data_IF_176304063373
#
_entry.id   IF_176304063373
#
_cell.length_a   1.000
_cell.length_b   1.000
_cell.length_c   1.000
_cell.angle_alpha   90.00
_cell.angle_beta   90.00
_cell.angle_gamma   90.00
#
_symmetry.space_group_name_H-M   'P 1'
#
loop_
_entity.id
_entity.type
_entity.pdbx_description
1 polymer ?
#
# COMPACT_ATOMS: atom_id res chain seq x y z
N UNK A 1 -1.90 -4.20 12.20
CA UNK A 1 -3.52 -4.49 12.46
C UNK A 1 -4.22 -5.43 10.84
N UNK A 2 -5.36 -4.72 10.90
CA UNK A 2 -6.11 -5.51 9.34
C UNK A 2 -5.14 -5.54 8.15
N UNK A 3 -4.85 -4.19 8.25
CA UNK A 3 -3.95 -3.94 6.70
C UNK A 3 -2.67 -4.61 6.54
N UNK A 4 -2.13 -4.78 7.87
CA UNK A 4 -0.63 -5.43 7.47
C UNK A 4 -0.73 -6.83 7.30
N UNK A 5 -2.01 -7.70 7.27
CA UNK A 5 -2.98 -9.19 7.35
C UNK A 5 -3.25 -8.99 6.21
N UNK A 6 -3.94 -8.23 5.58
CA UNK A 6 -3.75 -8.10 4.07
C UNK A 6 -2.87 -7.85 3.38
N UNK A 7 -1.82 -7.33 3.69
CA UNK A 7 -0.70 -6.78 2.95
C UNK A 7 -0.08 -8.28 2.57
N UNK A 8 0.44 -8.93 4.23
CA UNK A 8 0.76 -10.87 3.92
C UNK A 8 -0.04 -11.30 3.11
N UNK A 9 -1.04 -11.28 3.16
CA UNK A 9 -2.13 -12.57 2.57
C UNK A 9 -2.01 -12.09 0.73
N UNK A 10 -2.35 -11.00 0.63
CA UNK A 10 -1.90 -10.53 -0.80
C UNK A 10 -0.50 -10.82 -1.69
N UNK A 11 0.52 -10.78 -1.08
CA UNK A 11 1.62 -11.03 -1.29
C UNK A 11 1.68 -12.57 -1.37
N UNK A 12 1.29 -13.75 -1.05
CA UNK A 12 0.90 -15.38 -1.24
C UNK A 12 0.77 -15.08 -2.41
N UNK A 13 -0.03 -14.48 -2.67
CA UNK A 13 -0.96 -14.65 -4.28
C UNK A 13 -0.50 -14.19 -5.78
N UNK A 14 0.49 -12.60 -5.19
CA UNK A 14 0.41 -11.48 -6.38
C UNK A 14 2.12 -11.27 -6.09
N UNK A 15 2.56 -11.04 -7.37
CA UNK A 15 4.09 -10.19 -7.00
C UNK A 15 3.37 -8.32 -7.08
N UNK A 16 3.17 -7.88 -5.55
CA UNK A 16 2.85 -6.62 -5.18
C UNK A 16 4.31 -5.69 -5.00
N UNK A 17 3.73 -4.42 -5.24
CA UNK A 17 4.62 -3.35 -5.34
C UNK A 17 3.70 -2.42 -4.08
N UNK A 18 4.02 -1.76 -2.80
CA UNK A 18 3.66 -1.37 -1.94
C UNK A 18 4.45 -0.13 -1.83
N UNK A 19 3.32 1.14 -2.57
CA UNK A 19 4.41 2.13 -2.10
C UNK A 19 4.83 3.07 -1.03
N UNK A 20 3.72 2.57 -0.15
CA UNK A 20 4.22 2.45 1.44
C UNK A 20 5.46 1.90 2.33
N UNK A 21 6.16 1.21 1.64
CA UNK A 21 7.58 0.27 1.89
C UNK A 21 8.81 0.73 1.77
N UNK A 22 8.62 2.84 0.93
CA UNK A 22 10.19 3.14 0.72
C UNK A 22 10.77 3.78 1.89
N UNK A 23 12.02 3.27 1.62
CA UNK A 23 13.00 4.22 2.82
C UNK A 23 13.60 5.40 2.80
N UNK A 24 13.24 6.29 1.28
CA UNK A 24 13.49 7.58 1.02
C UNK A 24 12.08 7.98 2.04
N UNK A 25 10.73 7.82 1.68
CA UNK A 25 10.07 8.16 2.90
C UNK A 25 10.57 8.15 4.24
N UNK A 26 10.76 7.21 4.67
CA UNK A 26 11.55 7.37 6.00
C UNK A 26 12.53 7.92 6.32
N UNK A 27 13.48 8.32 5.64
CA UNK A 27 14.81 9.37 5.39
C UNK A 27 14.15 10.87 5.52
N UNK A 28 13.17 11.11 4.94
CA UNK A 28 12.46 12.50 4.81
C UNK A 28 11.88 12.35 5.92
N UNK A 29 10.60 11.75 6.33
CA UNK A 29 10.27 11.75 7.81
C UNK A 29 11.24 11.82 9.22
N UNK A 30 12.26 11.00 9.22
CA UNK A 30 13.53 11.11 10.04
C UNK A 30 14.21 12.78 10.13
N UNK A 31 14.44 12.91 8.94
CA UNK A 31 15.50 14.27 8.69
C UNK A 31 14.05 15.69 9.06
N UNK A 32 13.05 15.61 8.84
CA UNK A 32 12.21 16.40 8.90
C UNK A 32 11.42 16.88 10.76
N UNK A 33 11.47 15.51 11.45
CA UNK A 33 11.35 15.24 12.84
C UNK A 33 13.10 15.88 13.58
N UNK A 34 14.21 15.24 13.52
CA UNK A 34 15.36 15.60 13.17
C UNK A 34 15.63 17.50 13.13
N UNK A 35 15.23 18.01 12.57
CA UNK A 35 15.12 19.28 12.20
C UNK A 35 14.24 19.95 13.48
N UNK A 36 13.02 19.35 13.39
CA UNK A 36 12.08 19.86 15.05
C UNK A 36 12.96 20.17 16.28
N UNK A 37 13.86 18.70 16.46
CA UNK A 37 14.99 18.59 17.69
C UNK A 37 16.35 19.41 17.02
N UNK A 38 16.33 20.31 16.11
CA UNK A 38 17.69 20.92 15.99
C UNK A 38 19.13 20.13 16.43
N UNK A 39 18.85 18.98 15.55
CA UNK A 39 19.71 17.64 15.18
C UNK A 39 20.62 17.95 13.75
N UNK A 40 21.64 18.16 13.71
CA UNK A 40 22.64 18.17 12.07
C UNK A 40 22.40 16.56 11.32
N UNK A 41 22.34 15.48 12.29
CA UNK A 41 22.36 14.19 11.87
C UNK A 41 21.08 13.51 11.77
N UNK A 42 21.17 12.20 11.01
CA UNK A 42 20.46 10.84 11.37
C UNK A 42 20.70 9.73 10.93
N UNK A 43 20.78 8.84 11.69
CA UNK A 43 21.21 7.66 11.30
C UNK A 43 20.45 6.38 11.04
N UNK A 44 20.52 5.66 9.69
CA UNK A 44 19.66 5.08 9.24
C UNK A 44 19.83 3.76 8.91
N UNK A 45 19.15 2.28 9.04
CA UNK A 45 19.98 1.43 8.61
C UNK A 45 19.33 1.44 6.91
N UNK A 46 20.69 1.05 5.99
CA UNK A 46 20.29 0.84 4.41
C UNK A 46 21.29 -0.19 4.24
N UNK A 47 20.35 -1.18 3.85
CA UNK A 47 20.72 -2.53 3.29
C UNK A 47 21.74 -3.30 4.35
N UNK A 48 21.52 -3.27 5.51
CA UNK A 48 21.99 -3.69 6.65
C UNK A 48 23.31 -3.23 7.15
N UNK A 49 23.11 -1.93 6.97
CA UNK A 49 24.67 -0.75 7.40
C UNK A 49 23.77 0.20 8.35
N UNK A 50 24.33 0.82 9.13
CA UNK A 50 24.08 1.78 9.51
C UNK A 50 24.83 3.17 8.52
N UNK A 51 24.30 3.98 8.22
CA UNK A 51 24.63 5.25 7.19
C UNK A 51 24.03 6.60 8.08
N UNK A 52 24.75 7.58 8.47
CA UNK A 52 24.46 8.61 8.56
C UNK A 52 24.53 9.72 7.61
N UNK A 53 23.63 10.40 7.36
CA UNK A 53 22.95 11.52 6.92
C UNK A 53 23.26 12.81 7.15
N UNK A 54 23.38 13.59 6.36
CA UNK A 54 23.36 15.06 7.18
C UNK A 54 21.75 15.94 6.96
N UNK A 55 21.47 16.13 7.73
CA UNK A 55 19.31 16.28 7.90
C UNK A 55 19.45 18.03 6.71
N UNK A 56 20.36 19.23 7.01
CA UNK A 56 20.32 20.20 6.09
C UNK A 56 20.05 19.46 4.60
N UNK A 57 21.26 18.55 4.21
CA UNK A 57 21.33 18.24 3.14
C UNK A 57 20.39 17.11 2.10
N UNK A 58 19.89 15.82 3.47
CA UNK A 58 17.96 15.47 3.41
C UNK A 58 16.70 16.36 2.68
N UNK A 59 17.00 17.49 3.75
CA UNK A 59 16.07 18.43 3.42
C UNK A 59 15.99 19.07 2.69
N UNK A 60 17.30 19.60 1.86
CA UNK A 60 17.86 20.25 0.86
C UNK A 60 17.01 19.59 -0.96
N UNK A 61 17.32 18.18 -0.61
CA UNK A 61 16.97 17.18 -1.90
C UNK A 61 15.37 16.86 -1.87
N UNK A 62 14.67 17.11 -0.76
CA UNK A 62 13.11 16.81 -0.63
C UNK A 62 12.70 16.59 -1.82
N UNK A 63 12.41 17.98 -2.26
CA UNK A 63 11.44 18.18 -3.09
C UNK A 63 11.73 17.13 -4.83
N UNK A 64 13.39 17.27 -4.59
CA UNK A 64 13.83 16.04 -5.92
C UNK A 64 13.50 14.72 -5.67
N UNK A 65 12.95 14.24 -4.45
CA UNK A 65 13.24 12.36 -4.04
C UNK A 65 11.64 12.78 -3.75
N UNK A 66 10.75 13.38 -3.59
CA UNK A 66 9.27 13.66 -3.90
C UNK A 66 8.92 13.64 -5.01
N UNK A 67 9.41 13.99 -6.05
CA UNK A 67 9.04 14.24 -7.61
C UNK A 67 9.51 12.82 -8.20
N UNK A 68 10.44 11.91 -7.88
CA UNK A 68 10.99 10.86 -7.93
C UNK A 68 10.16 9.90 -7.43
N UNK A 69 9.88 9.85 -6.24
CA UNK A 69 8.95 8.80 -5.58
C UNK A 69 7.30 9.04 -6.23
N UNK A 70 6.67 10.40 -6.80
CA UNK A 70 5.72 10.39 -7.33
C UNK A 70 5.55 9.34 -8.80
N UNK A 71 6.73 9.97 -9.35
CA UNK A 71 6.85 9.40 -10.88
C UNK A 71 6.96 7.87 -10.81
N UNK A 72 7.63 7.38 -10.33
CA UNK A 72 7.57 6.02 -9.66
C UNK A 72 6.62 5.41 -9.35
N UNK A 73 5.70 6.01 -8.55
CA UNK A 73 4.69 5.16 -8.50
C UNK A 73 3.66 4.85 -9.79
N UNK A 74 3.71 6.56 -10.36
CA UNK A 74 2.50 6.17 -11.75
C UNK A 74 3.27 5.08 -12.66
N UNK A 75 4.59 4.80 -12.75
CA UNK A 75 5.31 3.92 -13.56
C UNK A 75 5.13 3.10 -13.14
N UNK A 76 5.36 2.32 -11.47
CA UNK A 76 4.77 0.81 -11.16
C UNK A 76 3.19 0.81 -11.70
N UNK A 77 2.64 1.59 -11.46
CA UNK A 77 0.80 1.33 -12.09
C UNK A 77 0.90 0.96 -13.18
N UNK A 78 1.62 1.29 -14.23
CA UNK A 78 1.69 1.30 -15.88
C UNK A 78 2.18 -0.18 -16.16
N UNK A 79 3.42 -0.51 -15.27
CA UNK A 79 3.52 -1.98 -15.03
C UNK A 79 2.87 -3.06 -14.58
N UNK A 80 1.54 -2.32 -14.08
CA UNK A 80 0.80 -3.85 -12.96
C UNK A 80 -0.40 -4.16 -13.82
N UNK A 81 -0.56 -5.49 -13.78
CA UNK A 81 -2.30 -5.43 -14.36
C UNK A 81 -3.24 -4.61 -13.34
N UNK A 82 -3.32 -4.51 -12.48
CA UNK A 82 -4.59 -3.75 -11.39
C UNK A 82 -3.56 -3.16 -10.22
N UNK A 83 -4.34 -2.51 -9.53
CA UNK A 83 -4.09 -1.53 -8.52
C UNK A 83 -5.62 -2.03 -7.17
N UNK A 84 -5.16 -2.06 -5.92
CA UNK A 84 -5.61 -2.56 -4.92
C UNK A 84 -5.64 -1.63 -4.23
N UNK A 85 -6.73 -0.90 -3.48
CA UNK A 85 -6.39 0.25 -2.58
C UNK A 85 -7.24 0.04 -1.41
N UNK A 86 -6.93 -0.43 -0.28
CA UNK A 86 -7.02 -0.37 1.37
C UNK A 86 -7.43 0.66 1.79
N UNK A 87 -9.40 1.30 2.00
CA UNK A 87 -9.36 2.78 2.76
C UNK A 87 -9.99 2.26 3.88
N UNK A 88 -9.00 2.91 4.97
CA UNK A 88 -9.58 2.61 6.55
C UNK A 88 -10.53 3.95 6.61
N UNK A 89 -11.54 3.61 7.92
CA UNK A 89 -11.91 4.45 8.45
C UNK A 89 -11.03 5.32 9.56
N UNK A 90 -10.90 6.48 9.65
CA UNK A 90 -10.03 7.07 10.88
C UNK A 90 -11.17 7.49 11.80
N UNK A 91 -10.50 7.95 12.28
CA UNK A 91 -10.91 8.64 14.04
C UNK A 91 -12.06 9.70 13.25
N UNK A 92 -13.05 9.83 13.84
CA UNK A 92 -14.42 10.73 13.45
C UNK A 92 -15.12 10.04 11.99
N UNK A 93 -14.67 8.72 11.41
CA UNK A 93 -16.10 8.11 10.57
C UNK A 93 -15.19 9.11 9.14
N UNK A 94 -14.00 9.19 8.85
CA UNK A 94 -13.52 10.25 8.16
C UNK A 94 -12.73 8.74 7.22
N UNK A 95 -12.83 9.32 5.83
CA UNK A 95 -12.17 7.98 5.12
C UNK A 95 -10.67 8.44 4.86
N UNK A 96 -9.84 7.31 4.99
CA UNK A 96 -8.31 7.37 5.41
C UNK A 96 -8.02 7.29 3.78
N UNK A 97 -8.80 8.26 2.78
CA UNK A 97 -7.80 8.18 1.42
C UNK A 97 -7.36 9.83 1.41
N UNK A 98 -6.47 9.57 0.56
CA UNK A 98 -5.58 10.91 0.16
C UNK A 98 -5.80 11.07 -1.13
N UNK A 99 -5.15 12.55 -1.57
CA UNK A 99 -5.41 13.04 -2.90
C UNK A 99 -4.44 12.25 -3.84
N UNK A 100 -3.30 11.68 -3.39
CA UNK A 100 -2.25 10.93 -4.09
C UNK A 100 -2.87 9.45 -4.33
N UNK A 101 -3.22 8.76 -3.60
CA UNK A 101 -4.58 7.51 -4.50
C UNK A 101 -5.17 7.61 -4.88
N UNK A 102 -6.39 8.64 -4.91
CA UNK A 102 -7.04 9.39 -5.79
C UNK A 102 -6.69 9.32 -7.27
N UNK A 103 -5.53 9.97 -7.26
CA UNK A 103 -4.76 10.27 -8.82
C UNK A 103 -4.54 8.65 -8.90
N UNK A 104 -3.70 7.93 -8.34
CA UNK A 104 -3.14 6.70 -8.43
C UNK A 104 -4.32 5.87 -9.07
N UNK A 105 -5.49 5.90 -8.29
CA UNK A 105 -6.81 4.89 -9.15
C UNK A 105 -7.29 5.69 -10.31
N UNK A 106 -7.56 6.85 -10.38
CA UNK A 106 -7.26 7.34 -11.28
C UNK A 106 -6.24 7.36 -12.51
N UNK A 107 -4.82 7.26 -12.57
CA UNK A 107 -4.33 6.84 -13.57
C UNK A 107 -4.09 5.34 -13.73
N UNK A 108 -4.48 4.47 -13.09
CA UNK A 108 -4.67 2.93 -13.42
C UNK A 108 -6.16 2.56 -14.25
N UNK A 109 -7.02 3.62 -13.42
CA UNK A 109 -8.49 3.54 -14.80
C UNK A 109 -8.39 4.05 -16.05
N UNK A 110 -7.56 5.22 -16.12
CA UNK A 110 -7.38 5.70 -17.73
C UNK A 110 -6.19 4.78 -18.19
N UNK A 111 -5.30 4.08 -17.65
CA UNK A 111 -4.53 2.83 -18.24
C UNK A 111 -5.09 1.82 -18.40
N UNK A 112 -6.47 1.53 -18.33
CA UNK A 112 -7.71 0.52 -18.93
C UNK A 112 -6.65 -0.80 -17.64
N UNK A 113 -6.23 -0.90 -16.56
CA UNK A 113 -5.99 -1.49 -15.61
C UNK A 113 -7.17 -1.54 -14.47
N UNK A 114 -7.19 -2.94 -13.81
CA UNK A 114 -8.43 -2.87 -13.31
C UNK A 114 -7.92 -2.21 -11.92
N UNK A 115 -9.25 -2.10 -10.98
CA UNK A 115 -9.09 -1.23 -9.88
C UNK A 115 -10.12 -1.57 -9.15
N UNK A 116 -9.34 -1.82 -7.97
CA UNK A 116 -10.19 -2.53 -6.97
C UNK A 116 -10.20 -1.75 -5.71
N UNK A 117 -11.05 -1.64 -4.85
CA UNK A 117 -11.02 -1.14 -3.89
C UNK A 117 -11.82 -1.14 -2.45
N UNK A 118 -11.03 -1.76 -1.48
CA UNK A 118 -11.54 -2.25 0.10
C UNK A 118 -12.41 -0.76 0.76
N UNK A 119 -13.17 -0.72 0.89
CA UNK A 119 -13.49 0.10 1.35
C UNK A 119 -14.74 0.07 2.82
N UNK A 120 -13.44 0.95 4.16
CA UNK A 120 -13.63 0.67 5.36
C UNK A 120 -14.89 1.40 6.21
N UNK A 121 -14.84 2.80 5.62
CA UNK A 121 -15.76 4.07 5.99
C UNK A 121 -16.98 3.55 5.70
N UNK A 122 -17.86 3.84 6.96
CA UNK A 122 -19.26 3.72 7.01
C UNK A 122 -19.99 4.82 5.88
N UNK A 123 -19.36 6.04 5.34
CA UNK A 123 -19.54 6.87 4.64
C UNK A 123 -19.60 6.55 3.40
N UNK A 124 -20.52 6.66 2.59
CA UNK A 124 -20.19 5.99 1.05
C UNK A 124 -19.13 6.53 0.47
N UNK A 125 -18.77 5.99 -0.54
CA UNK A 125 -17.60 6.62 -1.54
C UNK A 125 -18.47 7.78 -2.04
N UNK A 126 -17.14 8.68 -2.82
CA UNK A 126 -17.54 8.88 -3.76
C UNK A 126 -17.75 8.74 -5.35
N UNK A 127 -18.51 9.34 -6.09
CA UNK A 127 -18.40 9.14 -7.25
C UNK A 127 -17.25 8.74 -8.18
N UNK A 128 -15.76 9.67 -7.78
CA UNK A 128 -14.68 9.65 -8.23
C UNK A 128 -14.10 8.25 -7.61
N UNK A 129 -14.46 7.56 -6.77
CA UNK A 129 -14.20 5.98 -6.41
C UNK A 129 -15.08 4.90 -7.06
N UNK A 130 -16.03 5.39 -7.11
CA UNK A 130 -17.42 4.09 -7.27
C UNK A 130 -17.45 3.98 -9.17
N UNK A 131 -16.68 5.76 -9.73
CA UNK A 131 -16.92 5.24 -11.70
C UNK A 131 -15.43 5.18 -12.02
N UNK A 132 -14.72 5.02 -11.10
CA UNK A 132 -12.75 4.86 -11.41
C UNK A 132 -12.97 3.18 -10.89
N UNK A 133 -13.38 2.67 -9.95
CA UNK A 133 -13.08 1.28 -9.61
C UNK A 133 -13.90 0.40 -10.44
N UNK A 134 -13.02 -0.77 -11.08
CA UNK A 134 -13.64 -1.79 -11.05
C UNK A 134 -14.56 -2.22 -10.44
N UNK A 135 -14.27 -2.63 -9.15
CA UNK A 135 -15.07 -2.91 -8.42
C UNK A 135 -14.92 -2.18 -6.69
N UNK A 136 -16.01 -1.98 -5.95
CA UNK A 136 -15.74 -1.92 -4.47
C UNK A 136 -15.96 -2.67 -3.84
N UNK A 137 -15.48 -3.08 -2.75
CA UNK A 137 -15.73 -4.34 -1.79
C UNK A 137 -15.64 -3.80 -0.04
N UNK A 138 -16.48 -4.18 0.51
CA UNK A 138 -16.53 -3.92 1.87
C UNK A 138 -15.96 -4.44 2.99
N UNK A 139 -14.83 -5.88 2.50
CA UNK A 139 -13.71 -6.29 3.31
C UNK A 139 -12.85 -7.01 2.39
N UNK A 140 -11.46 -7.46 3.07
CA UNK A 140 -10.71 -8.13 2.59
C UNK A 140 -11.17 -9.56 1.95
N UNK A 141 -12.51 -10.00 2.88
CA UNK A 141 -12.65 -11.47 2.07
C UNK A 141 -13.17 -11.62 0.60
N UNK A 142 -14.21 -10.44 0.91
CA UNK A 142 -15.19 -9.99 -0.44
C UNK A 142 -14.00 -10.04 -2.06
N UNK A 143 -13.45 -9.52 -1.74
CA UNK A 143 -11.88 -9.33 -2.37
C UNK A 143 -11.69 -10.27 -3.20
N UNK A 144 -10.64 -11.14 -1.75
CA UNK A 144 -10.57 -12.52 -2.25
C UNK A 144 -11.32 -13.75 -2.82
N UNK A 145 -12.83 -13.53 -2.70
CA UNK A 145 -13.60 -13.91 -2.51
C UNK A 145 -13.70 -13.72 -4.45
N UNK A 146 -13.84 -12.80 -4.63
CA UNK A 146 -13.66 -12.09 -6.14
C UNK A 146 -12.82 -12.80 -6.91
N UNK A 147 -11.21 -12.63 -6.49
CA UNK A 147 -10.78 -12.83 -7.11
C UNK A 147 -10.54 -14.82 -7.21
N UNK A 148 -11.04 -15.23 -6.44
CA UNK A 148 -11.07 -16.66 -6.46
C UNK A 148 -12.29 -17.30 -7.63
N UNK A 149 -13.26 -16.36 -7.24
CA UNK A 149 -13.88 -16.50 -8.84
C UNK A 149 -13.71 -16.24 -10.38
N UNK A 150 -12.87 -14.98 -10.17
CA UNK A 150 -12.19 -14.87 -11.47
C UNK A 150 -11.40 -16.03 -11.80
N UNK A 151 -10.58 -17.07 -11.07
CA UNK A 151 -9.67 -17.58 -10.99
C UNK A 151 -7.85 -16.77 -10.98
N UNK A 152 -7.89 -15.58 -10.35
CA UNK A 152 -6.52 -15.16 -10.13
C UNK A 152 -5.89 -15.94 -9.06
N UNK A 153 -6.79 -16.25 -7.82
CA UNK A 153 -6.14 -17.08 -7.11
C UNK A 153 -6.60 -18.47 -7.12
N UNK A 154 -6.14 -19.54 -6.40
CA UNK A 154 -6.43 -21.26 -6.25
C UNK A 154 -7.38 -20.74 -4.77
N UNK A 155 -8.08 -22.19 -4.44
CA UNK A 155 -8.88 -21.70 -2.97
C UNK A 155 -8.97 -21.15 -2.25
N UNK A 156 -8.80 -20.10 -1.76
CA UNK A 156 -8.31 -19.35 -0.41
C UNK A 156 -9.52 -19.78 0.56
N UNK A 157 -8.67 -20.57 1.22
CA UNK A 157 -9.40 -20.84 2.37
C UNK A 157 -9.58 -19.89 3.89
N UNK A 158 -10.87 -19.65 3.87
CA UNK A 158 -11.30 -18.44 4.70
C UNK A 158 -10.81 -18.82 6.49
N UNK A 159 -10.23 -19.72 6.54
CA UNK A 159 -9.74 -20.66 7.77
C UNK A 159 -8.47 -19.60 8.34
N UNK A 160 -7.91 -19.34 7.66
CA UNK A 160 -6.42 -18.59 8.09
C UNK A 160 -6.93 -17.26 8.46
N UNK A 161 -8.00 -16.84 8.30
CA UNK A 161 -8.51 -15.45 8.56
C UNK A 161 -9.54 -15.80 10.15
N UNK A 162 -9.66 -17.03 10.83
CA UNK A 162 -9.96 -17.09 12.07
C UNK A 162 -9.04 -17.45 12.74
N UNK A 163 -7.26 -17.47 12.62
CA UNK A 163 -6.58 -17.66 13.77
C UNK A 163 -6.43 -18.80 14.02
N UNK A 164 -6.45 -20.26 13.33
CA UNK A 164 -5.78 -21.01 13.70
C UNK A 164 -4.62 -21.24 13.09
N UNK A 165 -3.97 -22.13 13.83
CA UNK A 165 -2.24 -22.22 14.04
C UNK A 165 -1.78 -22.79 12.63
N UNK A 166 -0.71 -22.39 11.83
CA UNK A 166 0.00 -22.98 10.65
C UNK A 166 -0.22 -24.58 10.89
N UNK A 167 -1.16 -25.38 9.52
CA UNK A 167 -0.87 -26.74 9.34
C UNK A 167 0.55 -26.77 8.76
N UNK A 168 1.23 -27.61 9.47
CA UNK A 168 3.19 -28.17 9.22
C UNK A 168 3.00 -28.82 8.29
N UNK A 169 3.84 -28.20 6.96
CA UNK A 169 3.91 -29.09 5.78
C UNK A 169 3.91 -30.44 5.74
N UNK A 170 3.78 -31.28 5.55
CA UNK A 170 3.91 -32.58 5.61
C UNK A 170 5.18 -32.87 4.48
N UNK A 171 6.37 -33.64 4.88
CA UNK A 171 7.52 -33.53 4.20
C UNK A 171 6.94 -34.89 3.33
N UNK A 172 7.07 -34.41 1.87
CA UNK A 172 6.89 -35.81 0.84
C UNK A 172 7.89 -36.69 1.81
N UNK A 173 8.08 -37.66 1.72
CA UNK A 173 9.33 -38.96 1.71
C UNK A 173 9.36 -39.34 0.09
#
# INVERSE_FOLDING_TARGET
AEIDRFKADIHEHFICFDPGDLDEKRMLFEAAEATKRGEGKITLEVNGRMVDFNVPDVINVAPDIDSQIYARDFKLIDQSDMIVSYVPELSGGIPGLSSGVERELQHAFEGTKEVYVIWRPKKEPSPFITETATRVFGSVEELFQHFQTKGYIGDYQLDLIRGNAPRERGRFG
#
